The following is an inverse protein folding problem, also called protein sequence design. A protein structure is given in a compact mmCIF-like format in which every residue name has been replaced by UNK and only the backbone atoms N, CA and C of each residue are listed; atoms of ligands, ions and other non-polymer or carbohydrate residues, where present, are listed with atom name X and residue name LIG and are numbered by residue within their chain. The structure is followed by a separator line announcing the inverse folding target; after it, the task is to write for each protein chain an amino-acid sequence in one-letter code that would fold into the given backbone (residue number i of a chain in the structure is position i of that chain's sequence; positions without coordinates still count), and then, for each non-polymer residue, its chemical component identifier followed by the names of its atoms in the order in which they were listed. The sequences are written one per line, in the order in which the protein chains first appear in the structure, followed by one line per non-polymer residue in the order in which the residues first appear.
data_IF_477756601646
#
_entry.id   IF_477756601646
#
_cell.length_a   1.000
_cell.length_b   1.000
_cell.length_c   1.000
_cell.angle_alpha   90.00
_cell.angle_beta   90.00
_cell.angle_gamma   90.00
#
_symmetry.space_group_name_H-M   'P 1'
#
loop_
_entity.id
_entity.type
_entity.pdbx_description
1 polymer ?
#
# COMPACT_ATOMS: atom_id res chain seq x y z
N UNK A 1 -55.76 4.16 17.20
CA UNK A 1 -55.63 3.97 15.75
C UNK A 1 -54.28 3.33 15.59
N UNK A 2 -54.17 2.17 14.74
CA UNK A 2 -52.83 1.45 14.46
C UNK A 2 -52.67 1.62 12.80
N UNK A 3 -51.67 1.12 12.19
CA UNK A 3 -51.96 1.39 10.59
C UNK A 3 -51.38 0.14 10.34
N UNK A 4 -51.67 -0.02 8.66
CA UNK A 4 -51.37 -1.61 8.32
C UNK A 4 -50.62 -0.63 6.98
N UNK A 5 -49.32 -1.05 6.28
CA UNK A 5 -48.32 -1.01 5.10
C UNK A 5 -48.76 -2.10 4.36
N UNK A 6 -49.11 -1.27 3.03
CA UNK A 6 -48.97 -2.23 1.95
C UNK A 6 -48.28 -1.42 0.73
N UNK A 7 -47.25 -2.81 0.20
CA UNK A 7 -46.63 -2.43 -0.80
C UNK A 7 -46.34 -3.36 -1.73
N UNK A 8 -45.97 -3.18 -2.61
CA UNK A 8 -45.73 -3.89 -4.22
C UNK A 8 -44.68 -3.56 -5.07
N UNK A 9 -44.28 -4.64 -5.99
CA UNK A 9 -42.97 -4.04 -6.72
C UNK A 9 -43.34 -2.97 -7.95
N UNK A 10 -45.17 -2.80 -7.82
CA UNK A 10 -45.31 -2.41 -9.12
C UNK A 10 -46.35 -0.86 -8.95
N UNK A 11 -46.55 -0.22 -9.64
CA UNK A 11 -47.37 1.34 -9.31
C UNK A 11 -48.93 1.00 -9.08
N UNK A 12 -49.68 1.71 -9.24
CA UNK A 12 -50.81 1.55 -8.71
C UNK A 12 -51.03 0.37 -7.66
N UNK A 13 -50.65 0.55 -6.69
CA UNK A 13 -51.00 -0.19 -5.55
C UNK A 13 -52.49 -0.30 -4.90
N UNK A 14 -52.99 -1.53 -4.75
CA UNK A 14 -54.36 -1.63 -4.28
C UNK A 14 -54.34 -2.50 -2.78
N UNK A 15 -55.40 -2.12 -2.02
CA UNK A 15 -55.29 -3.23 -1.14
C UNK A 15 -55.53 -4.55 -1.49
N UNK A 16 -56.24 -5.46 -2.36
CA UNK A 16 -55.96 -6.34 -3.07
C UNK A 16 -54.84 -7.05 -3.37
N UNK A 17 -54.21 -5.91 -4.53
CA UNK A 17 -53.11 -6.54 -4.84
C UNK A 17 -51.27 -6.39 -4.36
N UNK A 18 -51.64 -5.74 -3.40
CA UNK A 18 -49.78 -5.52 -2.71
C UNK A 18 -50.45 -6.40 -1.26
N UNK A 19 -48.98 -6.54 -0.78
CA UNK A 19 -48.58 -7.29 0.26
C UNK A 19 -48.96 -6.61 1.77
N UNK A 20 -49.74 -7.25 2.12
CA UNK A 20 -50.02 -6.12 3.41
C UNK A 20 -48.96 -6.71 4.60
N UNK A 21 -48.29 -5.68 5.75
CA UNK A 21 -47.90 -5.76 7.30
C UNK A 21 -48.74 -5.15 8.26
N UNK A 22 -49.28 -5.96 9.13
CA UNK A 22 -50.19 -5.22 9.77
C UNK A 22 -49.54 -4.62 11.07
N UNK A 23 -50.09 -3.64 11.43
CA UNK A 23 -49.88 -2.91 12.81
C UNK A 23 -48.09 -2.00 13.04
N UNK A 24 -47.89 -1.53 12.15
CA UNK A 24 -46.69 -0.98 12.00
C UNK A 24 -46.69 0.54 12.23
N UNK A 25 -45.39 0.53 13.31
CA UNK A 25 -45.62 1.98 14.51
C UNK A 25 -43.96 2.90 13.33
N UNK A 26 -44.44 3.92 13.30
CA UNK A 26 -43.99 4.77 12.78
C UNK A 26 -42.50 5.21 14.25
N UNK A 27 -40.96 4.67 13.40
CA UNK A 27 -40.64 4.54 12.14
C UNK A 27 -40.66 2.91 12.23
N UNK A 28 -40.91 2.91 10.78
CA UNK A 28 -40.77 1.16 10.16
C UNK A 28 -39.78 1.22 9.45
N UNK A 29 -39.03 0.18 10.02
CA UNK A 29 -37.84 -0.08 9.05
C UNK A 29 -38.51 -1.75 8.27
N UNK A 30 -38.49 -1.34 6.91
CA UNK A 30 -38.85 -3.03 5.98
C UNK A 30 -37.72 -3.05 5.53
N UNK A 31 -37.39 -4.61 5.74
CA UNK A 31 -36.01 -5.28 5.50
C UNK A 31 -36.34 -6.59 4.61
N UNK A 32 -35.34 -6.92 3.97
CA UNK A 32 -35.46 -8.04 3.26
C UNK A 32 -35.98 -7.72 1.50
N UNK A 33 -35.15 -6.50 1.21
CA UNK A 33 -35.86 -5.77 0.27
C UNK A 33 -34.96 -6.18 -1.29
N UNK A 34 -34.86 -6.36 -2.23
CA UNK A 34 -34.27 -6.51 -3.02
C UNK A 34 -33.24 -5.18 -3.89
N UNK A 35 -32.10 -4.82 -3.74
CA UNK A 35 -31.70 -3.92 -4.46
C UNK A 35 -32.08 -3.48 -5.99
N UNK A 36 -31.87 -2.38 -6.23
CA UNK A 36 -32.40 -1.48 -7.17
C UNK A 36 -33.69 -2.07 -7.87
N UNK A 37 -34.39 -2.52 -7.13
CA UNK A 37 -36.13 -3.02 -7.27
C UNK A 37 -36.73 -1.98 -6.72
N UNK A 38 -37.47 -1.11 -7.61
CA UNK A 38 -39.08 -0.15 -6.56
C UNK A 38 -39.91 -0.62 -6.14
N UNK A 39 -39.94 -0.53 -4.75
CA UNK A 39 -41.08 -0.87 -4.22
C UNK A 39 -42.23 0.25 -3.89
N UNK A 40 -43.26 0.43 -3.91
CA UNK A 40 -44.44 1.37 -3.80
C UNK A 40 -45.19 1.17 -2.63
N UNK A 41 -45.32 1.82 -1.48
CA UNK A 41 -46.01 2.02 -0.63
C UNK A 41 -47.17 2.79 -0.30
N UNK A 42 -48.17 2.31 0.38
CA UNK A 42 -49.32 2.89 0.88
C UNK A 42 -49.83 2.95 2.16
N UNK A 43 -50.23 3.13 3.17
CA UNK A 43 -50.92 3.09 4.23
C UNK A 43 -52.27 3.29 4.60
N UNK A 44 -53.05 1.85 5.51
CA UNK A 44 -54.15 2.33 5.83
C UNK A 44 -54.09 3.16 7.39
N UNK A 45 -55.44 3.86 7.68
CA UNK A 45 -55.42 3.42 9.15
C UNK A 45 -56.65 2.39 9.49
N UNK A 46 -56.12 1.66 10.73
CA UNK A 46 -56.66 0.52 11.83
C UNK A 46 -58.04 1.48 12.82
N UNK A 47 -59.18 1.29 12.28
CA UNK A 47 -60.34 1.85 13.52
C UNK A 47 -60.26 1.02 14.62
N UNK A 48 -60.99 1.16 15.62
CA UNK A 48 -61.36 0.40 16.81
C UNK A 48 -62.31 -0.55 16.39
N UNK A 49 -63.18 -0.40 15.52
CA UNK A 49 -63.82 -1.47 15.21
C UNK A 49 -63.51 -2.64 14.30
N UNK A 50 -61.87 -2.46 13.82
CA UNK A 50 -60.75 -3.21 12.95
C UNK A 50 -61.09 -3.11 11.75
N UNK A 51 -62.14 -2.41 11.43
CA UNK A 51 -62.36 -2.03 9.79
C UNK A 51 -60.80 -0.86 9.56
N UNK A 52 -60.98 -0.69 8.03
CA UNK A 52 -59.29 0.01 7.59
C UNK A 52 -60.05 1.11 6.85
N UNK A 53 -59.31 2.22 6.58
CA UNK A 53 -59.96 3.03 5.73
C UNK A 53 -59.07 2.60 4.53
N UNK A 54 -59.62 4.00 3.31
CA UNK A 54 -58.63 3.82 1.87
C UNK A 54 -57.30 3.98 2.18
N UNK A 55 -56.86 3.38 1.28
CA UNK A 55 -54.88 3.81 0.80
C UNK A 55 -54.66 5.03 0.79
N UNK A 56 -53.86 5.52 1.56
CA UNK A 56 -52.80 6.65 1.64
C UNK A 56 -52.56 7.01 -0.12
N UNK A 57 -52.23 8.79 -0.18
CA UNK A 57 -51.10 8.43 -1.43
C UNK A 57 -49.91 7.65 -1.43
N UNK A 58 -49.69 7.10 -2.62
CA UNK A 58 -48.57 6.06 -2.69
C UNK A 58 -47.48 7.04 -2.94
N UNK A 59 -46.24 6.33 -2.43
CA UNK A 59 -44.59 6.61 -2.23
C UNK A 59 -43.97 5.29 -2.60
N UNK A 60 -42.94 5.88 -3.42
CA UNK A 60 -42.11 5.00 -3.94
C UNK A 60 -40.66 5.13 -3.37
N UNK A 61 -39.89 3.98 -3.52
CA UNK A 61 -38.22 3.99 -2.70
C UNK A 61 -37.26 2.96 -3.16
N UNK A 62 -36.85 2.93 -3.66
CA UNK A 62 -35.37 2.08 -4.65
C UNK A 62 -34.44 1.81 -3.64
N UNK A 63 -34.38 0.33 -2.88
CA UNK A 63 -33.45 0.36 -2.16
C UNK A 63 -31.98 0.24 -2.72
N UNK A 64 -30.68 0.86 -2.28
CA UNK A 64 -29.41 1.03 -2.38
C UNK A 64 -27.94 -0.02 -2.23
N UNK A 65 -27.52 -0.60 -2.79
CA UNK A 65 -26.42 -1.47 -2.11
C UNK A 65 -25.84 -0.46 -1.15
N UNK A 66 -25.18 -0.05 0.15
CA UNK A 66 -24.73 0.68 0.63
C UNK A 66 -23.35 0.33 1.14
N UNK A 67 -22.08 0.58 0.13
CA UNK A 67 -20.80 -0.42 0.72
C UNK A 67 -20.27 0.82 1.46
N UNK A 68 -19.93 -0.10 2.58
CA UNK A 68 -18.87 0.57 3.71
C UNK A 68 -17.60 -0.15 3.75
N UNK A 69 -17.07 -0.92 2.94
CA UNK A 69 -15.97 -2.12 3.24
C UNK A 69 -15.30 -1.52 2.27
N UNK A 70 -14.17 -1.12 2.75
CA UNK A 70 -12.70 -0.78 1.62
C UNK A 70 -12.03 -1.42 0.73
N UNK A 71 -11.40 -1.20 -0.24
CA UNK A 71 -10.40 -2.36 -1.07
C UNK A 71 -9.52 -2.94 0.16
N UNK A 72 -9.54 -3.99 -0.12
CA UNK A 72 -8.67 -4.95 0.98
C UNK A 72 -7.52 -5.92 0.11
N UNK A 73 -6.56 -5.72 0.65
CA UNK A 73 -5.55 -6.89 0.52
C UNK A 73 -4.63 -5.63 -0.68
N UNK A 74 -4.34 -4.57 -0.46
CA UNK A 74 -3.65 -3.64 -0.96
C UNK A 74 -1.93 -3.99 -0.79
N UNK A 75 -1.72 -3.90 -2.42
CA UNK A 75 -0.09 -4.46 -2.69
C UNK A 75 0.23 -3.49 -4.08
N UNK A 76 1.61 -3.01 -3.42
CA UNK A 76 2.93 -2.34 -4.10
C UNK A 76 4.03 -3.43 -4.43
N UNK A 77 4.44 -3.37 -5.40
CA UNK A 77 5.90 -3.35 -5.41
C UNK A 77 6.71 -2.41 -6.64
N UNK A 78 7.99 -2.08 -6.64
CA UNK A 78 8.81 -1.40 -7.77
C UNK A 78 9.32 -2.31 -8.13
N UNK A 79 9.62 -2.11 -9.57
CA UNK A 79 10.40 -2.78 -10.56
C UNK A 79 10.32 -3.94 -10.46
N UNK A 80 9.63 -4.87 -10.15
CA UNK A 80 9.51 -5.95 -10.16
C UNK A 80 10.38 -7.23 -8.81
N UNK A 81 10.54 -5.90 -7.69
CA UNK A 81 10.85 -6.16 -6.48
C UNK A 81 12.58 -5.99 -6.73
N UNK A 82 13.19 -5.03 -7.58
CA UNK A 82 14.29 -4.54 -7.57
C UNK A 82 14.94 -3.90 -6.31
N UNK A 83 16.14 -4.35 -5.53
CA UNK A 83 16.88 -3.24 -4.55
C UNK A 83 17.10 -2.00 -4.77
N UNK A 84 17.92 -1.90 -5.83
CA UNK A 84 18.05 -0.36 -6.46
C UNK A 84 17.47 -0.18 -8.02
N UNK A 85 17.89 0.73 -8.40
CA UNK A 85 17.90 1.83 -9.46
C UNK A 85 18.47 2.91 -9.90
N UNK A 86 18.74 3.02 -11.14
CA UNK A 86 19.63 4.61 -11.31
C UNK A 86 19.44 5.30 -12.44
N UNK A 87 17.58 5.34 -12.45
CA UNK A 87 16.22 5.77 -13.00
C UNK A 87 15.61 6.40 -11.91
N UNK A 88 15.20 7.65 -11.67
CA UNK A 88 13.61 8.53 -11.08
C UNK A 88 12.91 7.61 -11.81
N UNK A 89 12.47 7.28 -13.22
CA UNK A 89 11.51 6.49 -13.96
C UNK A 89 11.48 4.93 -13.44
N UNK A 90 10.55 4.71 -12.62
CA UNK A 90 9.83 3.39 -12.24
C UNK A 90 8.55 2.92 -12.83
N UNK A 91 8.39 1.39 -12.42
CA UNK A 91 7.55 0.88 -12.98
C UNK A 91 6.81 0.77 -11.31
N UNK A 92 5.63 0.69 -10.95
CA UNK A 92 4.75 0.50 -9.86
C UNK A 92 3.72 -0.56 -10.00
N UNK A 93 4.07 -2.29 -9.96
CA UNK A 93 3.20 -3.12 -9.98
C UNK A 93 1.96 -2.97 -8.73
N UNK A 94 0.77 -2.72 -8.71
CA UNK A 94 -0.15 -2.24 -7.76
C UNK A 94 -1.43 -3.59 -7.92
N UNK A 95 -1.90 -3.78 -6.38
CA UNK A 95 -3.11 -4.41 -6.98
C UNK A 95 -4.07 -4.64 -5.53
N UNK A 96 -5.52 -4.53 -5.50
CA UNK A 96 -5.93 -4.90 -4.49
C UNK A 96 -7.65 -5.79 -4.78
N UNK A 97 -8.48 -5.82 -4.27
CA UNK A 97 -9.76 -6.77 -4.24
C UNK A 97 -10.86 -6.10 -3.21
N UNK A 98 -12.01 -5.98 -3.79
CA UNK A 98 -13.15 -5.16 -3.35
C UNK A 98 -14.37 -6.33 -3.73
N UNK A 99 -15.25 -6.93 -2.94
CA UNK A 99 -15.48 -7.98 -3.24
C UNK A 99 -17.63 -7.41 -3.55
N UNK A 100 -17.54 -6.21 -3.00
CA UNK A 100 -18.55 -5.77 -2.94
C UNK A 100 -19.00 -4.67 -4.29
N UNK A 101 -18.13 -3.18 -3.98
CA UNK A 101 -18.76 -2.57 -5.17
C UNK A 101 -17.13 -2.56 -6.46
N UNK A 102 -16.29 -3.29 -5.77
CA UNK A 102 -15.06 -3.13 -6.54
C UNK A 102 -14.24 -2.08 -6.95
N UNK A 103 -12.83 -2.93 -7.03
CA UNK A 103 -11.86 -1.47 -7.12
C UNK A 103 -12.06 -0.33 -8.47
N UNK A 104 -12.20 1.21 -7.82
CA UNK A 104 -12.80 2.48 -8.76
C UNK A 104 -11.63 3.25 -9.14
N UNK A 105 -11.00 3.25 -7.97
CA UNK A 105 -9.35 4.17 -8.89
C UNK A 105 -8.37 3.94 -7.60
N UNK A 106 -7.18 4.27 -7.84
CA UNK A 106 -5.94 4.01 -7.30
C UNK A 106 -5.38 5.64 -7.05
N UNK A 107 -4.72 5.66 -5.90
CA UNK A 107 -4.04 6.76 -5.63
C UNK A 107 -2.56 6.64 -5.94
N UNK A 108 -1.61 7.68 -5.89
CA UNK A 108 -0.57 6.90 -5.69
C UNK A 108 0.78 7.95 -5.27
N UNK A 109 1.64 7.75 -4.44
CA UNK A 109 2.39 9.19 -4.09
C UNK A 109 3.61 8.66 -3.64
N UNK A 110 4.72 10.11 -3.08
CA UNK A 110 5.61 9.44 -1.98
C UNK A 110 5.04 10.29 -0.91
N UNK A 111 4.22 11.08 -0.54
CA UNK A 111 3.72 11.29 0.39
C UNK A 111 2.75 10.49 1.16
N UNK A 112 3.39 10.43 2.52
CA UNK A 112 2.30 9.11 3.05
C UNK A 112 0.90 9.63 3.88
N UNK A 113 0.45 10.86 3.99
CA UNK A 113 -0.96 11.49 4.00
C UNK A 113 -1.92 10.53 3.22
N UNK A 114 -2.65 9.98 4.25
CA UNK A 114 -3.64 9.23 3.37
C UNK A 114 -4.71 10.46 2.49
N UNK A 115 -4.95 10.35 0.80
CA UNK A 115 -5.79 10.75 0.74
C UNK A 115 -7.18 11.20 1.08
N UNK A 116 -7.72 12.18 1.53
CA UNK A 116 -9.56 11.98 1.08
C UNK A 116 -9.68 11.23 -0.06
N UNK A 117 -11.51 11.21 -0.03
CA UNK A 117 -12.13 10.37 -1.45
C UNK A 117 -12.22 11.44 -2.42
N UNK A 118 -12.11 12.90 -2.47
CA UNK A 118 -12.03 14.14 -3.53
C UNK A 118 -10.87 14.93 -3.20
N UNK A 119 -9.72 14.05 -2.88
CA UNK A 119 -8.37 14.46 -3.49
C UNK A 119 -7.88 15.03 -4.53
N UNK A 120 -7.60 15.70 -5.47
CA UNK A 120 -7.10 15.29 -6.64
C UNK A 120 -6.37 14.10 -6.53
N UNK A 121 -5.84 14.19 -7.80
CA UNK A 121 -5.18 13.10 -7.89
C UNK A 121 -5.44 11.31 -8.45
N UNK A 122 -6.79 11.19 -7.28
CA UNK A 122 -7.23 10.15 -8.36
C UNK A 122 -7.31 9.45 -9.61
N UNK A 123 -6.98 8.59 -9.61
CA UNK A 123 -6.97 7.74 -11.22
C UNK A 123 -8.00 6.65 -11.36
N UNK A 124 -9.28 7.25 -11.60
CA UNK A 124 -10.26 5.95 -11.98
C UNK A 124 -10.06 5.05 -13.15
N UNK A 125 -10.72 3.65 -12.69
CA UNK A 125 -10.11 2.93 -13.47
C UNK A 125 -11.72 2.26 -13.21
N UNK A 126 -11.84 1.34 -14.45
CA UNK A 126 -13.74 0.65 -14.61
C UNK A 126 -13.48 -0.74 -13.65
N UNK A 127 -14.62 -0.40 -12.48
CA UNK A 127 -14.73 -1.00 -11.18
C UNK A 127 -14.26 -3.08 -11.74
N UNK A 128 -13.76 -3.36 -10.57
CA UNK A 128 -13.27 -4.75 -10.17
C UNK A 128 -13.04 -5.32 -9.16
N UNK A 129 -13.86 -6.38 -9.16
CA UNK A 129 -13.22 -7.05 -7.91
C UNK A 129 -12.23 -7.44 -7.47
N UNK A 130 -11.48 -7.94 -8.39
CA UNK A 130 -9.69 -7.99 -8.45
C UNK A 130 -9.21 -6.56 -9.42
N UNK A 131 -8.50 -6.06 -9.11
CA UNK A 131 -8.19 -5.07 -10.12
C UNK A 131 -6.48 -5.19 -9.74
N UNK A 132 -5.52 -4.85 -10.61
CA UNK A 132 -4.24 -5.32 -11.19
C UNK A 132 -3.63 -4.30 -12.20
N UNK A 133 -2.60 -3.45 -12.21
CA UNK A 133 -1.94 -2.57 -12.91
C UNK A 133 -1.04 -2.94 -12.95
N UNK A 134 0.45 -2.76 -13.83
CA UNK A 134 1.29 -2.06 -13.89
C UNK A 134 1.55 -0.45 -13.90
N UNK A 135 2.07 0.67 -13.58
CA UNK A 135 2.22 2.25 -13.83
C UNK A 135 3.28 2.29 -13.97
N UNK A 136 3.65 3.16 -14.71
CA UNK A 136 4.95 4.41 -14.55
C UNK A 136 5.07 5.76 -13.44
N UNK A 137 5.56 5.68 -12.87
CA UNK A 137 6.10 6.51 -11.93
C UNK A 137 7.44 7.17 -11.81
N UNK A 138 7.28 8.43 -11.14
CA UNK A 138 8.54 9.21 -11.56
C UNK A 138 8.71 9.77 -10.00
N UNK A 139 9.96 9.36 -9.71
CA UNK A 139 10.60 9.10 -8.34
C UNK A 139 10.67 11.05 -7.98
N UNK A 140 11.02 11.77 -7.10
CA UNK A 140 11.09 12.59 -6.48
C UNK A 140 13.37 12.66 -7.09
N UNK A 141 13.62 13.83 -6.97
CA UNK A 141 14.97 14.21 -7.35
C UNK A 141 15.80 13.80 -6.18
N UNK A 142 16.79 13.13 -6.56
CA UNK A 142 17.96 13.19 -5.91
C UNK A 142 17.98 11.41 -5.03
N UNK A 143 19.38 10.55 -5.13
CA UNK A 143 20.03 9.62 -4.57
C UNK A 143 19.46 9.21 -3.35
N UNK A 144 19.35 8.12 -2.91
CA UNK A 144 18.87 7.94 -1.19
C UNK A 144 17.53 6.81 -1.79
N UNK A 145 16.89 6.13 -0.44
CA UNK A 145 16.05 5.48 -0.16
C UNK A 145 14.99 6.16 -0.29
N UNK A 146 13.81 5.92 -1.51
CA UNK A 146 12.37 6.75 -2.03
C UNK A 146 11.20 5.37 -1.52
N UNK A 147 10.18 5.59 -1.18
CA UNK A 147 8.94 5.27 -0.90
C UNK A 147 7.56 5.54 -1.49
N UNK A 148 7.61 4.51 -2.32
CA UNK A 148 6.41 4.93 -2.93
C UNK A 148 5.03 4.12 -2.17
N UNK A 149 3.95 4.71 -1.96
CA UNK A 149 2.66 4.51 -1.41
C UNK A 149 1.30 4.49 -1.76
N UNK A 150 0.37 3.55 -2.41
CA UNK A 150 -0.32 3.60 -3.39
C UNK A 150 -1.85 3.03 -2.02
N UNK A 151 -2.92 3.77 -2.58
CA UNK A 151 -3.98 3.49 -1.79
C UNK A 151 -5.16 3.33 -3.13
N UNK A 152 -6.18 2.56 -2.72
CA UNK A 152 -7.33 2.14 -3.72
C UNK A 152 -8.51 2.84 -2.88
N UNK A 153 -9.62 2.99 -3.99
CA UNK A 153 -11.12 3.04 -3.77
C UNK A 153 -12.04 2.55 -4.47
N UNK A 154 -13.02 1.98 -4.04
CA UNK A 154 -14.49 2.19 -4.63
C UNK A 154 -15.33 2.84 -4.85
N UNK A 155 -16.69 2.97 -5.44
CA UNK A 155 -17.35 2.93 -5.36
C UNK A 155 -18.24 3.34 -4.51
N UNK A 156 -18.11 3.42 -3.57
CA UNK A 156 -19.42 4.03 -1.98
C UNK A 156 -17.66 4.67 -1.49
N UNK A 157 -16.61 5.17 -2.36
CA UNK A 157 -15.75 6.17 -1.76
C UNK A 157 -14.98 5.46 -0.56
N UNK A 158 -14.81 4.57 -0.34
CA UNK A 158 -14.37 4.17 0.83
C UNK A 158 -12.92 3.59 0.06
N UNK A 159 -11.67 4.31 1.55
CA UNK A 159 -10.41 4.04 1.28
C UNK A 159 -9.61 3.03 1.81
N UNK A 160 -8.94 1.98 1.16
CA UNK A 160 -7.89 0.90 1.85
C UNK A 160 -6.91 1.88 2.48
N UNK A 161 -6.62 0.82 3.65
CA UNK A 161 -4.95 1.05 4.28
C UNK A 161 -3.77 1.15 3.01
N UNK A 162 -3.16 1.71 2.88
CA UNK A 162 -1.86 1.83 2.03
C UNK A 162 -0.52 1.28 2.14
N UNK A 163 -0.60 0.64 0.64
CA UNK A 163 0.13 -0.83 0.51
C UNK A 163 1.53 0.65 0.26
N UNK A 164 3.14 -0.12 0.27
CA UNK A 164 4.09 0.63 0.25
C UNK A 164 5.38 -0.13 -0.47
N UNK A 165 5.79 0.76 -1.04
CA UNK A 165 7.15 -0.23 -1.81
C UNK A 165 8.62 0.98 -1.79
N UNK A 166 9.58 0.04 -1.18
CA UNK A 166 10.69 1.07 -1.38
C UNK A 166 11.67 0.89 -2.31
N UNK A 167 12.48 1.81 -2.73
CA UNK A 167 14.08 1.40 -3.46
C UNK A 167 15.08 2.20 -3.30
N UNK A 168 16.27 2.13 -3.51
CA UNK A 168 17.16 2.72 -3.53
C UNK A 168 17.66 3.40 -4.75
N UNK A 169 17.21 4.91 -4.95
CA UNK A 169 17.68 5.31 -5.85
C UNK A 169 19.70 5.58 -6.05
N UNK A 170 20.03 5.82 -6.95
CA UNK A 170 21.61 5.70 -7.39
C UNK A 170 21.96 6.03 -8.86
N UNK A 171 21.72 6.98 -8.90
CA UNK A 171 22.09 7.67 -10.51
C UNK A 171 23.53 7.96 -10.60
N UNK A 172 24.30 8.06 -9.63
CA UNK A 172 25.81 8.46 -9.97
C UNK A 172 26.57 7.24 -9.95
N UNK A 173 26.01 6.14 -9.94
CA UNK A 173 26.29 4.66 -10.20
C UNK A 173 27.54 4.42 -8.64
N UNK A 174 27.47 4.98 -8.48
CA UNK A 174 28.61 4.29 -7.03
C UNK A 174 27.57 4.43 -5.90
N UNK A 175 27.40 2.72 -5.32
CA UNK A 175 26.77 2.99 -3.89
C UNK A 175 27.83 2.52 -2.74
N UNK A 176 28.07 3.19 -1.78
CA UNK A 176 27.95 2.82 -0.57
C UNK A 176 27.35 1.82 0.31
N UNK A 177 27.20 0.68 -0.15
CA UNK A 177 26.58 -0.42 0.57
C UNK A 177 26.98 -0.78 2.27
N UNK A 178 28.31 0.02 2.13
CA UNK A 178 28.22 -0.29 3.98
C UNK A 178 29.55 -0.02 3.71
N UNK A 179 30.23 0.90 5.01
CA UNK A 179 31.44 0.95 6.08
C UNK A 179 31.68 -0.04 6.90
N UNK A 180 33.44 -0.46 6.69
CA UNK A 180 33.82 -1.55 8.15
C UNK A 180 35.22 -0.35 8.13
N UNK A 181 36.03 -0.87 8.93
CA UNK A 181 37.22 -0.31 9.07
C UNK A 181 37.16 0.83 10.25
N UNK A 182 37.70 0.95 11.19
CA UNK A 182 38.24 2.06 12.25
C UNK A 182 39.33 2.78 12.09
N UNK A 183 39.55 3.76 12.72
CA UNK A 183 41.21 4.49 12.85
C UNK A 183 41.72 3.73 14.09
N UNK A 184 42.76 3.30 13.99
CA UNK A 184 44.02 2.78 14.60
C UNK A 184 45.20 2.62 14.63
N UNK A 185 46.01 2.59 15.27
CA UNK A 185 47.53 2.74 15.46
C UNK A 185 47.65 0.96 15.95
N UNK A 186 47.13 -0.26 15.38
CA UNK A 186 47.38 -1.59 15.69
C UNK A 186 48.49 -2.17 15.31
N UNK A 187 49.48 -2.45 16.08
CA UNK A 187 50.65 -3.04 15.12
C UNK A 187 50.34 -4.43 15.13
N UNK A 188 49.37 -4.75 15.98
CA UNK A 188 49.04 -6.69 16.02
C UNK A 188 47.87 -7.85 15.33
N UNK A 189 47.75 -8.38 15.24
CA UNK A 189 46.92 -9.14 14.79
C UNK A 189 45.53 -9.14 15.27
N UNK A 190 45.57 -8.22 17.19
CA UNK A 190 44.29 -8.02 17.56
C UNK A 190 44.07 -7.02 17.20
N UNK A 191 44.46 -6.23 16.12
CA UNK A 191 43.80 -5.01 15.51
C UNK A 191 43.49 -4.84 14.12
N UNK A 192 43.12 -6.39 13.63
CA UNK A 192 42.60 -6.30 12.88
C UNK A 192 41.16 -5.28 12.39
N UNK A 193 41.30 -5.04 10.96
CA UNK A 193 40.40 -3.60 10.47
C UNK A 193 40.40 -2.16 11.23
N UNK A 194 41.61 -1.55 11.67
CA UNK A 194 42.30 -1.03 11.99
C UNK A 194 43.14 -0.25 11.20
N UNK A 195 42.93 1.06 10.82
CA UNK A 195 43.55 1.75 9.80
C UNK A 195 44.58 2.97 10.14
N UNK A 196 45.27 3.31 9.47
CA UNK A 196 45.93 4.84 9.91
C UNK A 196 46.46 5.23 8.56
N UNK A 197 45.92 6.63 8.46
CA UNK A 197 46.43 7.39 7.41
C UNK A 197 47.79 7.26 7.11
N UNK A 198 48.42 7.36 6.08
CA UNK A 198 47.57 7.42 4.25
C UNK A 198 47.41 6.01 4.43
N UNK A 199 46.42 5.53 3.94
CA UNK A 199 46.16 3.99 3.07
C UNK A 199 46.35 4.76 1.42
N UNK A 200 47.48 3.62 1.10
CA UNK A 200 47.64 3.88 -0.61
C UNK A 200 47.25 2.77 -1.31
N UNK A 201 46.33 1.45 -1.22
CA UNK A 201 46.02 1.04 -2.26
C UNK A 201 44.75 -0.32 -1.60
N UNK A 202 44.14 -0.45 -2.58
CA UNK A 202 43.08 -1.62 -2.50
C UNK A 202 43.20 -2.53 -3.91
N UNK A 203 43.18 -3.56 -3.57
CA UNK A 203 43.02 -4.84 -4.54
C UNK A 203 41.56 -5.58 -4.32
N UNK A 204 41.35 -6.27 -5.33
CA UNK A 204 40.49 -7.40 -5.21
C UNK A 204 40.75 -8.48 -5.68
N UNK A 205 40.98 -9.62 -5.27
CA UNK A 205 41.41 -11.22 -6.34
C UNK A 205 39.85 -11.57 -6.67
N UNK A 206 40.36 -12.51 -7.54
CA UNK A 206 39.13 -13.05 -7.94
C UNK A 206 37.89 -14.01 -7.23
N UNK A 207 38.33 -13.97 -6.07
CA UNK A 207 37.41 -14.49 -4.96
C UNK A 207 36.73 -13.49 -4.09
N UNK A 208 36.39 -12.07 -4.55
CA UNK A 208 36.32 -11.23 -4.30
C UNK A 208 37.18 -10.36 -2.62
N UNK A 209 38.17 -11.26 -2.18
CA UNK A 209 38.88 -10.93 -0.86
C UNK A 209 39.27 -9.58 -1.25
N UNK A 210 39.51 -8.60 -0.32
CA UNK A 210 39.83 -7.29 -0.38
C UNK A 210 41.14 -7.05 0.02
N UNK A 211 42.11 -6.59 -0.53
CA UNK A 211 43.44 -6.38 -0.30
C UNK A 211 43.93 -4.77 0.61
N UNK A 212 43.98 -4.37 1.13
CA UNK A 212 44.33 -2.96 2.04
C UNK A 212 45.29 -2.59 2.17
N UNK A 213 46.01 -1.83 1.67
CA UNK A 213 47.76 -1.11 1.96
C UNK A 213 47.52 0.10 2.93
N UNK A 214 47.42 -0.16 4.42
CA UNK A 214 47.63 0.00 5.29
C UNK A 214 48.67 0.76 5.79
N UNK A 215 49.44 2.22 5.07
CA UNK A 215 50.54 2.05 5.51
C UNK A 215 50.89 3.29 6.11
N UNK A 216 50.19 3.67 7.09
CA UNK A 216 50.84 4.19 8.26
C UNK A 216 50.54 3.01 9.42
N UNK A 217 50.19 2.09 9.35
CA UNK A 217 50.31 1.10 10.26
C UNK A 217 51.75 0.02 9.18
N UNK A 218 52.55 0.20 8.57
CA UNK A 218 53.36 -0.65 7.98
C UNK A 218 53.07 -2.24 7.74
N UNK A 219 51.69 -2.26 6.78
CA UNK A 219 51.05 -3.45 6.63
C UNK A 219 50.04 -3.22 5.47
N UNK A 220 49.92 -4.67 5.41
CA UNK A 220 48.62 -5.08 4.51
C UNK A 220 47.56 -5.92 5.15
N UNK A 221 46.50 -5.53 4.81
CA UNK A 221 44.86 -6.31 5.37
C UNK A 221 44.30 -7.11 4.63
N UNK A 222 43.89 -8.27 4.58
CA UNK A 222 42.86 -8.69 3.49
C UNK A 222 41.31 -8.99 4.35
N UNK A 223 40.51 -8.78 4.06
CA UNK A 223 39.26 -8.80 4.02
C UNK A 223 38.09 -10.00 2.95
N UNK A 224 37.12 -10.53 3.97
CA UNK A 224 36.36 -11.14 3.03
C UNK A 224 35.29 -10.11 1.74
N UNK A 225 34.52 -10.25 1.24
CA UNK A 225 33.64 -9.62 0.18
C UNK A 225 32.89 -8.60 1.14
N UNK A 226 32.31 -9.03 2.33
CA UNK A 226 31.62 -8.25 3.45
C UNK A 226 32.06 -7.69 4.35
N UNK A 227 33.78 -7.46 3.87
CA UNK A 227 34.21 -6.58 4.88
C UNK A 227 34.78 -7.11 6.30
N UNK A 228 34.36 -7.94 6.46
CA UNK A 228 35.50 -9.14 7.82
C UNK A 228 36.46 -9.14 7.82
N UNK A 229 37.49 -8.72 8.21
CA UNK A 229 38.63 -9.22 8.29
C UNK A 229 39.35 -11.01 8.54
N UNK A 230 39.77 -11.12 7.97
CA UNK A 230 40.73 -12.44 7.77
C UNK A 230 41.82 -12.47 8.13
N UNK A 231 42.69 -11.86 7.29
CA UNK A 231 44.47 -11.92 7.88
C UNK A 231 45.32 -10.54 7.85
N UNK A 232 46.12 -10.23 8.84
CA UNK A 232 47.39 -8.64 7.87
C UNK A 232 48.59 -9.89 8.09
N UNK A 233 49.08 -8.78 7.54
CA UNK A 233 50.93 -9.32 7.30
C UNK A 233 51.78 -8.15 7.22
N UNK A 234 52.83 -7.71 7.30
CA UNK A 234 53.66 -6.32 7.49
C UNK A 234 53.57 -5.61 8.99
N UNK A 235 54.91 -5.39 9.11
CA UNK A 235 55.39 -4.55 10.28
C UNK A 235 56.63 -3.71 10.12
N UNK A 236 56.56 -2.78 10.52
CA UNK A 236 57.71 -1.98 10.39
C UNK A 236 59.24 -2.14 10.96
N UNK A 237 60.09 -2.87 10.04
CA UNK A 237 61.36 -3.11 10.02
C UNK A 237 61.97 -3.40 9.14
N UNK A 238 63.40 -3.87 9.15
CA UNK A 238 64.79 -4.19 8.48
C UNK A 238 64.49 -5.63 8.23
N UNK A 239 64.01 -6.89 8.72
CA UNK A 239 63.83 -8.10 8.62
C UNK A 239 62.55 -8.67 7.54
N UNK A 240 63.15 -9.88 7.02
CA UNK A 240 61.61 -10.23 5.81
C UNK A 240 60.41 -10.29 6.26
N UNK A 241 59.17 -9.76 5.25
CA UNK A 241 57.85 -9.63 5.69
C UNK A 241 57.91 -8.08 6.32
N UNK A 242 58.65 -7.14 7.15
CA UNK A 242 58.30 -5.75 6.66
C UNK A 242 58.90 -4.55 5.72
N UNK A 243 57.83 -4.08 6.12
CA UNK A 243 57.50 -2.56 4.53
C UNK A 243 58.18 -1.35 5.39
#
# INVERSE_FOLDING_TARGET
VSYNLYFHTSANLTQEGGTKIEGVTSPYNHSGLTNDQAYYYALTAVYEDGTESGLSDEVSATPVLIDITAPQTPYAVINHGAFMTNSPEIVVTISATDLDTGVAAYYISENPMTPMAGTPGWVEVPPAIKFGATIPFILSPGDGQKTVIVWFKDLGNNISTPASATILVNTSGYLCVSKWGKPGRGASLLHGGEFMAPMYGLAIDQQGSIFVVDNGNNRIQKFDRTGNFIILWGNFGAANANF
#
